data_IF_196522106259
#
_entry.id   IF_196522106259
#
_cell.length_a   1.000
_cell.length_b   1.000
_cell.length_c   1.000
_cell.angle_alpha   90.00
_cell.angle_beta   90.00
_cell.angle_gamma   90.00
#
_symmetry.space_group_name_H-M   'P 1'
#
loop_
_entity.id
_entity.type
_entity.pdbx_description
1 polymer ?
2 non-polymer ?
3 non-polymer ?
4 non-polymer ?
5 water ?
#
# COMPACT_ATOMS: atom_id res chain seq x y z
N UNK A 4 14.20 22.41 -5.58
CA UNK A 4 13.15 22.68 -6.61
C UNK A 4 11.88 21.92 -6.19
N UNK A 5 10.93 21.79 -7.12
CA UNK A 5 9.77 20.98 -6.88
C UNK A 5 9.95 19.59 -7.45
N UNK A 6 9.46 18.61 -6.70
CA UNK A 6 9.58 17.21 -7.08
C UNK A 6 8.18 16.64 -7.20
N UNK A 7 7.94 15.91 -8.28
CA UNK A 7 6.69 15.20 -8.46
C UNK A 7 6.95 13.69 -8.52
N UNK A 8 6.16 12.92 -7.77
CA UNK A 8 6.27 11.48 -7.72
C UNK A 8 4.90 10.90 -8.05
N UNK A 9 4.89 9.92 -8.98
CA UNK A 9 3.69 9.16 -9.33
C UNK A 9 3.95 7.69 -8.94
N UNK A 10 3.02 7.13 -8.18
CA UNK A 10 3.00 5.71 -7.83
C UNK A 10 1.90 5.10 -8.65
N UNK A 11 2.28 4.26 -9.60
CA UNK A 11 1.28 3.54 -10.44
C UNK A 11 0.92 2.23 -9.81
N UNK A 12 0.10 2.30 -8.78
CA UNK A 12 -0.31 1.10 -8.04
C UNK A 12 -1.32 0.27 -8.79
N UNK A 13 -1.52 -0.95 -8.32
CA UNK A 13 -2.40 -1.88 -8.99
C UNK A 13 -3.87 -1.41 -8.97
N UNK A 14 -4.34 -0.87 -7.85
CA UNK A 14 -5.68 -0.35 -7.75
C UNK A 14 -5.72 1.16 -7.95
N UNK A 15 -4.85 1.86 -7.24
CA UNK A 15 -4.91 3.30 -7.12
C UNK A 15 -3.60 3.92 -7.55
N UNK A 16 -3.68 4.99 -8.37
CA UNK A 16 -2.50 5.75 -8.74
C UNK A 16 -2.44 6.96 -7.81
N UNK A 17 -1.22 7.34 -7.43
CA UNK A 17 -1.02 8.49 -6.53
C UNK A 17 -0.09 9.49 -7.16
N UNK A 18 -0.35 10.76 -6.88
CA UNK A 18 0.48 11.86 -7.30
C UNK A 18 0.82 12.70 -6.06
N UNK A 19 2.12 12.84 -5.81
CA UNK A 19 2.63 13.69 -4.75
C UNK A 19 3.55 14.76 -5.32
N UNK A 20 3.26 16.03 -5.06
CA UNK A 20 4.10 17.12 -5.48
C UNK A 20 4.54 17.87 -4.24
N UNK A 21 5.86 18.05 -4.11
CA UNK A 21 6.49 18.60 -2.90
C UNK A 21 7.39 19.76 -3.28
N UNK A 22 7.33 20.84 -2.50
CA UNK A 22 8.25 21.95 -2.66
C UNK A 22 9.28 21.75 -1.56
N UNK A 23 10.53 22.07 -1.84
CA UNK A 23 11.54 21.84 -0.83
C UNK A 23 12.28 23.15 -0.63
N UNK A 24 11.87 23.89 0.40
CA UNK A 24 12.39 25.24 0.71
C UNK A 24 13.05 25.31 2.09
N UNK A 25 14.26 25.90 2.11
CA UNK A 25 15.11 25.87 3.30
C UNK A 25 15.35 24.41 3.75
N UNK A 26 15.56 23.54 2.76
CA UNK A 26 15.72 22.09 2.96
C UNK A 26 14.59 21.42 3.78
N UNK A 27 13.39 22.02 3.76
CA UNK A 27 12.22 21.44 4.41
C UNK A 27 11.19 21.11 3.30
N UNK A 28 10.79 19.84 3.13
CA UNK A 28 9.74 19.59 2.13
C UNK A 28 8.35 19.99 2.63
N UNK A 29 7.54 20.51 1.72
CA UNK A 29 6.16 20.94 1.98
C UNK A 29 5.26 20.37 0.85
N UNK A 30 4.20 19.70 1.22
CA UNK A 30 3.30 19.12 0.25
C UNK A 30 2.44 20.19 -0.44
N UNK A 31 2.53 20.23 -1.77
CA UNK A 31 1.63 21.01 -2.60
C UNK A 31 0.41 20.23 -3.08
N UNK A 32 0.61 18.98 -3.50
CA UNK A 32 -0.47 18.13 -4.03
C UNK A 32 -0.28 16.72 -3.50
N UNK A 33 -1.36 16.10 -3.03
CA UNK A 33 -1.40 14.71 -2.70
C UNK A 33 -2.75 14.22 -3.21
N UNK A 34 -2.73 13.55 -4.37
CA UNK A 34 -3.93 13.23 -5.17
C UNK A 34 -3.94 11.72 -5.40
N UNK A 35 -5.12 11.11 -5.47
CA UNK A 35 -5.23 9.73 -5.87
C UNK A 35 -6.30 9.57 -6.95
N UNK A 36 -6.20 8.47 -7.68
CA UNK A 36 -7.16 8.17 -8.71
C UNK A 36 -7.27 6.67 -8.82
N UNK A 37 -8.49 6.14 -8.78
CA UNK A 37 -8.72 4.71 -8.89
C UNK A 37 -8.60 4.33 -10.38
N UNK A 38 -7.69 3.40 -10.66
CA UNK A 38 -7.39 2.98 -12.00
C UNK A 38 -7.73 1.52 -12.23
N UNK A 39 -7.52 0.65 -11.25
CA UNK A 39 -7.83 -0.76 -11.47
C UNK A 39 -7.01 -1.37 -12.57
N UNK A 40 -5.70 -1.20 -12.47
CA UNK A 40 -4.76 -1.75 -13.43
C UNK A 40 -4.81 -3.28 -13.43
N UNK A 41 -5.14 -3.86 -12.29
CA UNK A 41 -5.14 -5.32 -12.16
C UNK A 41 -6.43 -5.99 -12.61
N UNK A 42 -7.50 -5.20 -12.64
CA UNK A 42 -8.84 -5.70 -12.93
C UNK A 42 -8.89 -6.40 -14.26
N UNK A 43 -9.42 -7.62 -14.28
CA UNK A 43 -9.60 -8.36 -15.52
C UNK A 43 -8.34 -9.01 -16.08
N UNK A 44 -7.17 -8.79 -15.46
CA UNK A 44 -5.93 -9.34 -16.00
C UNK A 44 -4.81 -9.84 -15.12
N UNK A 45 -4.69 -9.31 -13.91
CA UNK A 45 -3.50 -9.53 -13.14
C UNK A 45 -3.18 -10.99 -12.90
N UNK A 46 -4.17 -11.82 -12.54
CA UNK A 46 -3.84 -13.22 -12.23
C UNK A 46 -3.58 -14.04 -13.49
N UNK A 47 -3.82 -13.46 -14.67
CA UNK A 47 -3.57 -14.13 -15.93
C UNK A 47 -2.36 -13.54 -16.62
N UNK A 48 -1.70 -12.58 -15.98
CA UNK A 48 -0.41 -12.10 -16.44
C UNK A 48 -0.44 -11.03 -17.51
N UNK A 49 -1.55 -10.28 -17.62
CA UNK A 49 -1.63 -9.15 -18.58
C UNK A 49 -2.42 -7.98 -18.05
N UNK A 50 -2.33 -6.84 -18.75
CA UNK A 50 -3.10 -5.67 -18.45
C UNK A 50 -4.16 -5.51 -19.58
N UNK A 51 -5.43 -5.34 -19.25
CA UNK A 51 -6.44 -5.28 -20.29
C UNK A 51 -6.37 -3.94 -21.01
N UNK A 52 -6.98 -3.88 -22.17
CA UNK A 52 -7.10 -2.60 -22.87
C UNK A 52 -7.88 -1.57 -22.05
N UNK A 53 -8.94 -2.00 -21.37
CA UNK A 53 -9.73 -1.07 -20.59
C UNK A 53 -8.90 -0.49 -19.46
N UNK A 54 -8.08 -1.33 -18.82
CA UNK A 54 -7.22 -0.90 -17.73
C UNK A 54 -6.15 0.06 -18.25
N UNK A 55 -5.56 -0.24 -19.41
CA UNK A 55 -4.56 0.67 -19.99
C UNK A 55 -5.18 2.02 -20.29
N UNK A 56 -6.41 2.02 -20.82
CA UNK A 56 -7.10 3.27 -21.11
C UNK A 56 -7.39 4.08 -19.84
N UNK A 57 -7.80 3.42 -18.77
CA UNK A 57 -7.98 4.11 -17.47
C UNK A 57 -6.65 4.69 -16.98
N UNK A 58 -5.58 3.92 -17.09
CA UNK A 58 -4.26 4.38 -16.67
C UNK A 58 -3.83 5.65 -17.43
N UNK A 59 -4.01 5.64 -18.74
CA UNK A 59 -3.68 6.79 -19.57
C UNK A 59 -4.54 8.00 -19.24
N UNK A 60 -5.83 7.78 -19.02
CA UNK A 60 -6.72 8.86 -18.61
C UNK A 60 -6.18 9.53 -17.36
N UNK A 61 -5.84 8.73 -16.36
CA UNK A 61 -5.36 9.26 -15.11
C UNK A 61 -4.02 9.96 -15.28
N UNK A 62 -3.13 9.36 -16.08
CA UNK A 62 -1.83 9.98 -16.28
C UNK A 62 -1.91 11.32 -17.05
N UNK A 63 -2.88 11.45 -17.97
CA UNK A 63 -3.11 12.72 -18.65
C UNK A 63 -3.52 13.77 -17.64
N UNK A 64 -4.41 13.41 -16.71
CA UNK A 64 -4.78 14.31 -15.65
C UNK A 64 -3.64 14.67 -14.71
N UNK A 65 -2.84 13.69 -14.33
CA UNK A 65 -1.68 13.95 -13.49
C UNK A 65 -0.67 14.85 -14.20
N UNK A 66 -0.48 14.64 -15.50
CA UNK A 66 0.45 15.48 -16.27
C UNK A 66 -0.01 16.94 -16.24
N UNK A 67 -1.32 17.18 -16.38
CA UNK A 67 -1.81 18.55 -16.25
C UNK A 67 -1.44 19.15 -14.89
N UNK A 68 -1.68 18.39 -13.83
CA UNK A 68 -1.41 18.90 -12.48
C UNK A 68 0.08 19.18 -12.28
N UNK A 69 0.93 18.29 -12.79
CA UNK A 69 2.38 18.52 -12.74
C UNK A 69 2.76 19.83 -13.43
N UNK A 70 2.22 20.03 -14.62
CA UNK A 70 2.49 21.23 -15.38
C UNK A 70 1.95 22.48 -14.70
N UNK A 71 0.79 22.36 -14.07
CA UNK A 71 0.17 23.49 -13.35
C UNK A 71 1.02 23.91 -12.14
N UNK A 72 1.93 23.04 -11.69
CA UNK A 72 2.82 23.34 -10.56
C UNK A 72 4.27 23.47 -11.02
N UNK A 73 4.48 23.61 -12.34
CA UNK A 73 5.82 23.80 -12.90
C UNK A 73 6.84 22.78 -12.43
N UNK A 74 6.43 21.52 -12.35
CA UNK A 74 7.34 20.50 -11.82
C UNK A 74 8.40 20.12 -12.88
N UNK A 75 9.66 20.15 -12.47
CA UNK A 75 10.73 19.77 -13.38
C UNK A 75 11.16 18.34 -13.09
N UNK A 76 11.39 18.02 -11.81
CA UNK A 76 11.86 16.69 -11.44
C UNK A 76 10.66 15.75 -11.24
N UNK A 77 10.43 14.81 -12.17
CA UNK A 77 9.30 13.87 -12.09
C UNK A 77 9.84 12.45 -12.10
N UNK A 78 9.26 11.59 -11.26
CA UNK A 78 9.55 10.17 -11.32
C UNK A 78 8.27 9.37 -11.12
N UNK A 79 8.04 8.44 -12.04
CA UNK A 79 6.81 7.63 -12.06
C UNK A 79 7.25 6.18 -11.94
N UNK A 80 6.86 5.50 -10.87
CA UNK A 80 7.28 4.14 -10.65
C UNK A 80 6.13 3.22 -11.06
N UNK A 81 6.47 2.09 -11.66
CA UNK A 81 5.52 1.02 -11.93
C UNK A 81 5.88 -0.17 -11.05
N UNK A 82 4.88 -0.73 -10.36
CA UNK A 82 5.12 -1.81 -9.38
C UNK A 82 4.37 -3.10 -9.81
N UNK A 83 3.70 -3.82 -8.90
CA UNK A 83 3.27 -5.20 -9.17
C UNK A 83 2.53 -5.40 -10.52
N UNK A 84 1.45 -4.67 -10.76
CA UNK A 84 0.68 -4.92 -11.98
C UNK A 84 1.50 -4.59 -13.23
N UNK A 85 2.35 -3.59 -13.15
CA UNK A 85 3.18 -3.21 -14.30
C UNK A 85 4.27 -4.25 -14.53
N UNK A 86 5.04 -4.60 -13.50
CA UNK A 86 6.12 -5.56 -13.71
C UNK A 86 5.63 -6.98 -14.08
N UNK A 87 4.42 -7.33 -13.61
CA UNK A 87 3.82 -8.63 -13.78
C UNK A 87 3.24 -8.83 -15.19
N UNK A 88 2.79 -7.74 -15.80
CA UNK A 88 2.05 -7.79 -17.06
C UNK A 88 2.92 -8.06 -18.26
N UNK A 89 2.53 -9.09 -19.02
CA UNK A 89 3.33 -9.47 -20.18
C UNK A 89 3.39 -8.37 -21.20
N UNK A 90 2.36 -7.52 -21.22
CA UNK A 90 2.26 -6.42 -22.14
C UNK A 90 2.59 -5.07 -21.51
N UNK A 91 3.35 -5.07 -20.43
CA UNK A 91 3.77 -3.80 -19.81
C UNK A 91 4.40 -2.79 -20.76
N UNK A 92 5.19 -3.24 -21.73
CA UNK A 92 5.87 -2.30 -22.59
C UNK A 92 4.87 -1.56 -23.47
N UNK A 93 3.74 -2.18 -23.80
CA UNK A 93 2.72 -1.45 -24.57
C UNK A 93 2.27 -0.22 -23.75
N UNK A 94 1.93 -0.45 -22.50
CA UNK A 94 1.50 0.63 -21.59
C UNK A 94 2.59 1.69 -21.39
N UNK A 95 3.83 1.25 -21.16
CA UNK A 95 4.95 2.16 -20.95
C UNK A 95 5.17 3.03 -22.17
N UNK A 96 5.08 2.45 -23.35
CA UNK A 96 5.33 3.21 -24.59
C UNK A 96 4.18 4.19 -24.87
N UNK A 97 2.94 3.76 -24.56
CA UNK A 97 1.78 4.66 -24.72
C UNK A 97 1.91 5.85 -23.77
N UNK A 98 2.36 5.62 -22.54
CA UNK A 98 2.57 6.70 -21.58
C UNK A 98 3.63 7.70 -22.09
N UNK A 99 4.73 7.19 -22.61
CA UNK A 99 5.79 8.04 -23.11
C UNK A 99 5.27 8.91 -24.26
N UNK A 100 4.49 8.31 -25.15
CA UNK A 100 3.95 9.04 -26.30
C UNK A 100 2.97 10.11 -25.85
N UNK A 101 2.09 9.76 -24.93
CA UNK A 101 0.96 10.64 -24.57
C UNK A 101 1.34 11.81 -23.68
N UNK A 102 2.18 11.56 -22.68
CA UNK A 102 2.49 12.57 -21.66
C UNK A 102 4.00 12.79 -21.43
N UNK A 103 4.84 12.10 -22.22
CA UNK A 103 6.29 12.27 -22.12
C UNK A 103 6.84 12.02 -20.74
N UNK A 104 6.36 10.97 -20.10
CA UNK A 104 6.86 10.52 -18.79
C UNK A 104 7.43 9.12 -19.04
N UNK A 105 8.61 8.85 -18.49
CA UNK A 105 9.22 7.51 -18.59
C UNK A 105 8.96 6.75 -17.29
N UNK A 106 8.27 5.65 -17.41
CA UNK A 106 7.96 4.81 -16.26
C UNK A 106 9.22 4.06 -15.82
N UNK A 107 9.53 4.12 -14.54
CA UNK A 107 10.61 3.34 -13.91
C UNK A 107 9.96 2.10 -13.27
N UNK A 108 10.22 0.94 -13.85
CA UNK A 108 9.69 -0.31 -13.33
C UNK A 108 10.64 -0.76 -12.21
N UNK A 109 10.07 -0.94 -11.02
CA UNK A 109 10.89 -1.38 -9.88
C UNK A 109 10.44 -2.75 -9.43
N UNK A 110 11.42 -3.59 -9.06
CA UNK A 110 11.12 -4.91 -8.60
C UNK A 110 10.60 -4.87 -7.15
N UNK A 111 10.09 -5.99 -6.69
CA UNK A 111 9.47 -6.06 -5.37
C UNK A 111 10.44 -5.73 -4.22
N UNK A 112 11.70 -6.19 -4.33
CA UNK A 112 12.71 -5.93 -3.30
C UNK A 112 12.90 -4.43 -3.18
N UNK A 113 13.05 -3.76 -4.33
CA UNK A 113 13.34 -2.33 -4.30
C UNK A 113 12.15 -1.56 -3.84
N UNK A 114 10.95 -1.99 -4.25
CA UNK A 114 9.69 -1.40 -3.77
C UNK A 114 9.63 -1.46 -2.22
N UNK A 115 9.98 -2.60 -1.66
CA UNK A 115 9.99 -2.75 -0.22
C UNK A 115 10.97 -1.77 0.45
N UNK A 116 12.16 -1.66 -0.11
CA UNK A 116 13.17 -0.73 0.43
C UNK A 116 12.65 0.69 0.44
N UNK A 117 12.05 1.10 -0.68
CA UNK A 117 11.60 2.47 -0.82
C UNK A 117 10.43 2.75 0.11
N UNK A 118 9.50 1.80 0.21
CA UNK A 118 8.41 1.92 1.18
C UNK A 118 8.98 2.16 2.59
N UNK A 119 9.95 1.35 2.97
CA UNK A 119 10.50 1.47 4.34
C UNK A 119 11.17 2.82 4.58
N UNK A 120 11.80 3.41 3.54
CA UNK A 120 12.34 4.76 3.71
C UNK A 120 11.23 5.75 4.05
N UNK A 121 10.05 5.60 3.45
CA UNK A 121 8.91 6.44 3.81
C UNK A 121 8.43 6.20 5.24
N UNK A 122 8.34 4.93 5.62
CA UNK A 122 7.95 4.56 6.99
C UNK A 122 8.90 5.16 8.01
N UNK A 123 10.20 5.09 7.73
CA UNK A 123 11.23 5.65 8.62
C UNK A 123 10.99 7.15 8.83
N UNK A 124 10.57 7.87 7.79
CA UNK A 124 10.28 9.31 7.93
C UNK A 124 8.99 9.57 8.71
N UNK A 125 8.01 8.67 8.62
CA UNK A 125 6.72 8.85 9.25
C UNK A 125 6.66 8.40 10.70
N UNK A 126 7.42 7.38 11.06
CA UNK A 126 7.31 6.70 12.35
C UNK A 126 8.72 6.63 12.95
N UNK A 127 8.96 7.32 14.07
CA UNK A 127 10.28 7.27 14.69
C UNK A 127 10.46 6.00 15.51
N UNK A 128 11.11 5.00 14.92
CA UNK A 128 11.17 3.65 15.46
C UNK A 128 12.26 3.48 16.49
N UNK A 129 13.16 4.46 16.60
CA UNK A 129 14.34 4.32 17.47
C UNK A 129 15.08 3.02 17.07
N UNK A 130 15.56 2.26 18.05
CA UNK A 130 16.17 0.97 17.76
C UNK A 130 15.17 -0.18 17.88
N UNK A 131 13.87 0.11 17.92
CA UNK A 131 12.89 -0.94 18.06
C UNK A 131 12.76 -1.73 16.75
N UNK A 132 13.01 -3.03 16.82
CA UNK A 132 12.95 -3.89 15.61
C UNK A 132 11.48 -4.03 15.22
N UNK A 133 11.15 -3.56 14.03
CA UNK A 133 9.78 -3.40 13.62
C UNK A 133 9.54 -4.16 12.32
N UNK A 134 8.32 -4.72 12.19
CA UNK A 134 7.88 -5.31 10.94
C UNK A 134 6.92 -4.33 10.31
N UNK A 135 7.23 -3.84 9.11
CA UNK A 135 6.33 -3.02 8.34
C UNK A 135 5.72 -3.82 7.21
N UNK A 136 4.44 -3.57 6.95
CA UNK A 136 3.73 -4.26 5.87
C UNK A 136 2.90 -3.30 5.02
N UNK A 137 3.06 -3.39 3.71
CA UNK A 137 2.33 -2.57 2.74
C UNK A 137 1.46 -3.48 1.92
N UNK A 138 0.15 -3.38 2.09
CA UNK A 138 -0.82 -4.18 1.31
C UNK A 138 -1.37 -3.37 0.17
N UNK A 139 -1.15 -3.85 -1.03
CA UNK A 139 -1.68 -3.23 -2.22
C UNK A 139 -2.61 -4.19 -2.96
N UNK A 140 -3.09 -3.80 -4.15
CA UNK A 140 -3.87 -4.70 -4.96
C UNK A 140 -3.12 -5.82 -5.62
N UNK A 141 -1.82 -5.63 -5.86
CA UNK A 141 -1.03 -6.60 -6.57
C UNK A 141 -0.01 -7.33 -5.73
N UNK A 142 0.67 -6.59 -4.86
CA UNK A 142 1.67 -7.23 -3.98
C UNK A 142 1.59 -6.73 -2.55
N UNK A 143 2.25 -7.49 -1.65
CA UNK A 143 2.40 -7.12 -0.28
C UNK A 143 3.91 -7.18 0.04
N UNK A 144 4.43 -6.06 0.55
CA UNK A 144 5.84 -5.97 0.94
C UNK A 144 5.95 -6.03 2.48
N UNK A 145 6.92 -6.78 2.94
CA UNK A 145 7.25 -6.88 4.34
C UNK A 145 8.68 -6.47 4.54
N UNK A 146 8.94 -5.63 5.54
CA UNK A 146 10.27 -5.17 5.85
C UNK A 146 10.52 -5.25 7.37
N UNK A 147 11.65 -5.81 7.79
CA UNK A 147 12.04 -5.81 9.18
C UNK A 147 13.20 -4.86 9.35
N UNK A 148 13.07 -3.86 10.22
CA UNK A 148 14.13 -2.90 10.41
C UNK A 148 13.85 -1.94 11.54
N UNK A 149 14.61 -0.85 11.54
CA UNK A 149 14.48 0.20 12.59
C UNK A 149 14.81 1.53 11.97
N UNK A 150 15.15 2.54 12.78
CA UNK A 150 15.31 3.88 12.26
C UNK A 150 16.44 4.02 11.28
N UNK A 151 17.43 3.11 11.39
CA UNK A 151 18.69 3.18 10.65
C UNK A 151 18.92 2.11 9.54
N UNK A 152 18.27 0.95 9.67
CA UNK A 152 18.68 -0.24 8.96
C UNK A 152 17.46 -1.00 8.49
N UNK A 153 17.64 -1.68 7.36
CA UNK A 153 16.76 -2.78 6.94
C UNK A 153 17.51 -4.07 7.18
N UNK A 154 16.94 -4.92 8.02
CA UNK A 154 17.48 -6.22 8.34
C UNK A 154 17.08 -7.31 7.36
N UNK A 155 15.85 -7.21 6.84
CA UNK A 155 15.32 -8.19 5.93
C UNK A 155 14.14 -7.52 5.20
N UNK A 156 13.95 -7.89 3.94
CA UNK A 156 12.72 -7.47 3.24
C UNK A 156 12.36 -8.47 2.17
N UNK A 157 11.06 -8.56 1.87
CA UNK A 157 10.61 -9.45 0.79
C UNK A 157 9.23 -8.98 0.33
N UNK A 158 9.02 -9.06 -0.99
CA UNK A 158 7.74 -8.78 -1.61
C UNK A 158 7.11 -10.11 -2.02
N UNK A 159 5.80 -10.19 -1.84
CA UNK A 159 5.02 -11.37 -2.22
C UNK A 159 3.86 -10.93 -3.12
N UNK A 160 3.61 -11.69 -4.18
CA UNK A 160 2.52 -11.37 -5.16
C UNK A 160 1.19 -11.94 -4.64
N UNK A 161 0.74 -11.33 -3.55
CA UNK A 161 -0.49 -11.74 -2.83
C UNK A 161 -1.36 -10.53 -2.50
N UNK A 162 -1.24 -9.47 -3.32
CA UNK A 162 -2.09 -8.31 -3.16
C UNK A 162 -3.57 -8.67 -3.34
N UNK A 163 -4.44 -7.80 -2.84
CA UNK A 163 -5.85 -8.16 -2.70
C UNK A 163 -6.57 -8.46 -3.98
N UNK A 164 -6.24 -7.74 -5.05
CA UNK A 164 -6.88 -8.05 -6.36
C UNK A 164 -6.54 -9.45 -6.80
N UNK A 165 -5.28 -9.86 -6.60
CA UNK A 165 -4.90 -11.24 -6.94
C UNK A 165 -5.65 -12.24 -6.10
N UNK A 166 -5.77 -11.98 -4.80
CA UNK A 166 -6.41 -12.93 -3.89
C UNK A 166 -7.87 -13.12 -4.25
N UNK A 167 -8.63 -12.04 -4.52
CA UNK A 167 -10.06 -12.19 -4.79
C UNK A 167 -10.31 -12.74 -6.20
N UNK A 168 -9.33 -12.65 -7.10
CA UNK A 168 -9.49 -13.21 -8.45
C UNK A 168 -9.09 -14.65 -8.51
N UNK A 169 -8.10 -15.06 -7.72
CA UNK A 169 -7.62 -16.42 -7.78
C UNK A 169 -8.44 -17.36 -6.95
N UNK A 170 -9.09 -16.83 -5.91
CA UNK A 170 -9.92 -17.60 -5.01
C UNK A 170 -11.36 -17.03 -5.08
N UNK A 171 -12.33 -17.90 -4.86
CA UNK A 171 -13.72 -17.47 -4.72
C UNK A 171 -14.04 -17.27 -3.23
N UNK A 172 -13.97 -16.01 -2.79
CA UNK A 172 -14.34 -15.66 -1.43
C UNK A 172 -15.81 -15.24 -1.49
N UNK A 173 -16.60 -15.82 -0.60
CA UNK A 173 -18.04 -15.56 -0.60
C UNK A 173 -18.37 -14.21 0.04
N UNK A 174 -19.58 -13.74 -0.25
CA UNK A 174 -20.07 -12.42 0.14
C UNK A 174 -21.36 -12.59 0.93
N UNK A 175 -21.27 -12.63 2.26
CA UNK A 175 -20.11 -12.41 3.13
C UNK A 175 -19.27 -13.67 3.33
N UNK A 176 -18.11 -13.47 3.94
CA UNK A 176 -17.12 -14.54 4.09
C UNK A 176 -17.66 -15.68 4.94
N UNK A 177 -17.36 -16.90 4.52
CA UNK A 177 -17.72 -18.08 5.20
C UNK A 177 -16.55 -18.72 5.95
N UNK A 178 -16.86 -19.53 6.96
CA UNK A 178 -15.82 -20.26 7.67
C UNK A 178 -14.86 -21.02 6.73
N UNK A 179 -15.38 -21.73 5.73
CA UNK A 179 -14.50 -22.42 4.80
C UNK A 179 -13.58 -21.44 4.00
N UNK A 180 -14.06 -20.23 3.71
CA UNK A 180 -13.20 -19.20 3.08
C UNK A 180 -12.02 -18.82 4.00
N UNK A 181 -12.27 -18.72 5.32
CA UNK A 181 -11.21 -18.41 6.28
C UNK A 181 -10.16 -19.53 6.29
N UNK A 182 -10.62 -20.77 6.24
CA UNK A 182 -9.69 -21.90 6.15
C UNK A 182 -8.84 -21.77 4.87
N UNK A 183 -9.51 -21.52 3.74
CA UNK A 183 -8.84 -21.38 2.45
C UNK A 183 -7.76 -20.30 2.52
N UNK A 184 -8.10 -19.13 3.07
CA UNK A 184 -7.13 -18.02 3.03
C UNK A 184 -5.94 -18.23 3.94
N UNK A 185 -6.20 -18.72 5.14
CA UNK A 185 -5.11 -18.95 6.08
C UNK A 185 -4.24 -20.15 5.71
N UNK A 186 -4.84 -21.14 5.02
CA UNK A 186 -4.03 -22.21 4.47
C UNK A 186 -3.10 -21.68 3.39
N UNK A 187 -3.62 -20.85 2.51
CA UNK A 187 -2.79 -20.24 1.47
C UNK A 187 -1.69 -19.40 2.08
N UNK A 188 -2.05 -18.57 3.05
CA UNK A 188 -1.01 -17.75 3.70
C UNK A 188 0.08 -18.59 4.40
N UNK A 189 -0.31 -19.70 5.02
CA UNK A 189 0.63 -20.65 5.59
C UNK A 189 1.66 -21.10 4.55
N UNK A 190 1.21 -21.37 3.32
CA UNK A 190 2.10 -21.84 2.27
C UNK A 190 3.01 -20.73 1.73
N UNK A 191 2.48 -19.53 1.55
CA UNK A 191 3.18 -18.40 0.88
C UNK A 191 4.23 -17.76 1.80
N UNK A 192 3.88 -17.63 3.07
CA UNK A 192 4.61 -16.75 3.99
C UNK A 192 5.73 -17.41 4.77
N UNK A 193 6.15 -18.61 4.37
CA UNK A 193 7.25 -19.27 5.06
C UNK A 193 8.50 -18.40 5.21
N UNK A 194 8.90 -17.66 4.16
CA UNK A 194 10.11 -16.84 4.32
C UNK A 194 9.89 -15.72 5.35
N UNK A 195 8.64 -15.25 5.47
CA UNK A 195 8.33 -14.26 6.49
C UNK A 195 8.42 -14.85 7.89
N UNK A 196 7.89 -16.06 8.06
CA UNK A 196 7.96 -16.70 9.35
C UNK A 196 9.42 -16.86 9.79
N UNK A 197 10.26 -17.29 8.86
CA UNK A 197 11.67 -17.51 9.13
C UNK A 197 12.35 -16.21 9.55
N UNK A 198 12.07 -15.14 8.80
CA UNK A 198 12.64 -13.83 9.14
C UNK A 198 12.21 -13.29 10.48
N UNK A 199 10.94 -13.47 10.80
CA UNK A 199 10.43 -13.07 12.11
C UNK A 199 11.14 -13.85 13.21
N UNK A 200 11.36 -15.14 12.98
CA UNK A 200 12.07 -15.95 14.00
C UNK A 200 13.51 -15.53 14.17
N UNK A 201 14.14 -15.15 13.08
CA UNK A 201 15.54 -14.68 13.08
C UNK A 201 15.71 -13.33 13.77
N UNK A 202 14.89 -12.35 13.37
CA UNK A 202 15.10 -10.97 13.85
C UNK A 202 14.22 -10.53 15.03
N UNK A 203 13.14 -11.26 15.31
CA UNK A 203 12.26 -11.01 16.48
C UNK A 203 11.74 -9.57 16.58
N UNK A 204 11.06 -9.09 15.52
CA UNK A 204 10.47 -7.79 15.66
C UNK A 204 9.44 -7.75 16.81
N UNK A 205 9.32 -6.59 17.46
CA UNK A 205 8.46 -6.38 18.59
C UNK A 205 7.33 -5.40 18.30
N UNK A 206 7.29 -4.85 17.08
CA UNK A 206 6.21 -3.94 16.69
C UNK A 206 5.80 -4.20 15.24
N UNK A 207 4.55 -3.87 14.96
CA UNK A 207 3.94 -4.01 13.63
C UNK A 207 3.49 -2.65 13.13
N UNK A 208 3.92 -2.29 11.92
CA UNK A 208 3.54 -1.04 11.25
C UNK A 208 2.87 -1.40 9.93
N UNK A 209 1.76 -0.73 9.61
CA UNK A 209 1.08 -0.93 8.32
C UNK A 209 1.02 0.35 7.55
N UNK A 210 1.12 0.26 6.23
CA UNK A 210 0.91 1.43 5.39
C UNK A 210 0.09 1.07 4.14
N UNK A 211 -0.33 2.14 3.47
CA UNK A 211 -1.11 2.17 2.25
C UNK A 211 -2.59 2.05 2.51
N UNK A 212 -3.41 1.86 1.48
CA UNK A 212 -4.81 2.21 1.56
C UNK A 212 -5.62 1.45 2.58
N UNK A 213 -5.41 0.15 2.69
CA UNK A 213 -6.14 -0.67 3.66
C UNK A 213 -5.92 -0.13 5.07
N UNK A 214 -4.66 0.08 5.43
CA UNK A 214 -4.36 0.60 6.75
C UNK A 214 -4.87 2.02 6.98
N UNK A 215 -4.82 2.87 5.96
CA UNK A 215 -5.37 4.23 6.07
C UNK A 215 -6.85 4.15 6.35
N UNK A 216 -7.55 3.24 5.64
CA UNK A 216 -8.99 3.07 5.87
C UNK A 216 -9.32 2.56 7.27
N UNK A 217 -8.52 1.63 7.80
CA UNK A 217 -8.73 1.14 9.15
C UNK A 217 -8.59 2.28 10.15
N UNK A 218 -7.55 3.09 9.97
CA UNK A 218 -7.37 4.24 10.83
C UNK A 218 -8.57 5.18 10.76
N UNK A 219 -9.01 5.50 9.55
CA UNK A 219 -10.12 6.43 9.38
C UNK A 219 -11.40 5.89 9.99
N UNK A 220 -11.65 4.58 9.86
CA UNK A 220 -12.82 3.93 10.48
C UNK A 220 -12.74 4.04 11.98
N UNK A 221 -11.54 3.86 12.55
CA UNK A 221 -11.39 3.88 13.98
C UNK A 221 -11.59 5.29 14.54
N UNK A 222 -11.08 6.27 13.80
CA UNK A 222 -11.27 7.67 14.15
C UNK A 222 -12.75 8.01 14.21
N UNK A 223 -13.49 7.58 13.21
CA UNK A 223 -14.93 7.83 13.17
C UNK A 223 -15.63 7.11 14.30
N UNK A 224 -15.26 5.86 14.56
CA UNK A 224 -15.90 5.10 15.63
C UNK A 224 -15.69 5.74 16.99
N UNK A 225 -14.49 6.26 17.26
CA UNK A 225 -14.19 6.89 18.54
C UNK A 225 -14.51 8.40 18.56
N UNK A 226 -15.05 8.93 17.48
CA UNK A 226 -15.32 10.36 17.35
C UNK A 226 -14.09 11.20 17.72
N UNK A 227 -12.93 10.79 17.21
CA UNK A 227 -11.69 11.49 17.42
C UNK A 227 -11.67 12.69 16.45
N UNK A 228 -11.24 13.85 16.90
CA UNK A 228 -11.13 14.99 15.94
C UNK A 228 -9.74 14.96 15.33
N UNK A 229 -9.49 13.96 14.47
CA UNK A 229 -8.15 13.71 13.90
C UNK A 229 -8.22 13.70 12.39
N UNK A 230 -7.49 14.63 11.78
CA UNK A 230 -7.21 14.60 10.34
C UNK A 230 -5.95 13.79 10.09
N UNK A 231 -6.11 12.62 9.52
CA UNK A 231 -4.99 11.75 9.22
C UNK A 231 -3.99 12.43 8.26
N UNK A 232 -4.48 13.33 7.38
CA UNK A 232 -3.62 14.20 6.57
C UNK A 232 -2.64 15.10 7.34
N UNK A 233 -2.90 15.38 8.62
CA UNK A 233 -2.07 16.31 9.37
C UNK A 233 -1.13 15.62 10.36
N UNK A 234 -1.02 14.28 10.31
CA UNK A 234 -0.04 13.59 11.14
C UNK A 234 0.48 12.40 10.36
N UNK A 235 1.66 11.90 10.75
CA UNK A 235 2.28 10.86 9.94
C UNK A 235 2.15 9.46 10.49
N UNK A 236 1.58 9.30 11.67
CA UNK A 236 1.30 7.97 12.21
C UNK A 236 0.01 7.98 13.00
N UNK A 237 -0.57 6.80 13.18
CA UNK A 237 -1.79 6.63 13.99
C UNK A 237 -1.72 5.29 14.64
N UNK A 238 -1.85 5.22 15.97
CA UNK A 238 -1.77 3.93 16.61
C UNK A 238 -3.16 3.34 16.84
N UNK A 239 -3.30 2.14 16.33
CA UNK A 239 -4.53 1.35 16.42
C UNK A 239 -4.31 0.27 17.45
N UNK A 240 -5.10 0.25 18.51
CA UNK A 240 -4.93 -0.82 19.49
C UNK A 240 -5.37 -2.17 18.92
N UNK A 241 -4.92 -3.26 19.55
CA UNK A 241 -5.41 -4.60 19.12
C UNK A 241 -6.92 -4.78 19.33
N UNK A 242 -7.46 -4.33 20.46
CA UNK A 242 -8.93 -4.37 20.55
C UNK A 242 -9.67 -3.62 19.45
N UNK A 243 -9.14 -2.45 19.06
CA UNK A 243 -9.74 -1.72 17.97
C UNK A 243 -9.62 -2.48 16.64
N UNK A 244 -8.46 -3.08 16.39
CA UNK A 244 -8.27 -3.91 15.21
C UNK A 244 -9.25 -5.06 15.21
N UNK A 245 -9.40 -5.72 16.35
CA UNK A 245 -10.32 -6.86 16.36
C UNK A 245 -11.79 -6.47 16.17
N UNK A 246 -12.19 -5.28 16.63
CA UNK A 246 -13.53 -4.78 16.33
C UNK A 246 -13.71 -4.57 14.83
N UNK A 247 -12.71 -3.96 14.21
CA UNK A 247 -12.79 -3.71 12.78
C UNK A 247 -12.77 -5.01 12.01
N UNK A 248 -11.97 -5.96 12.45
CA UNK A 248 -11.88 -7.26 11.80
C UNK A 248 -13.24 -7.96 11.84
N UNK A 249 -13.85 -7.97 13.00
CA UNK A 249 -15.13 -8.68 13.15
C UNK A 249 -16.18 -7.99 12.25
N UNK A 250 -16.17 -6.66 12.25
CA UNK A 250 -17.11 -5.87 11.43
C UNK A 250 -16.93 -6.19 9.94
N UNK A 251 -15.69 -6.16 9.46
CA UNK A 251 -15.48 -6.33 8.03
C UNK A 251 -15.66 -7.79 7.59
N UNK A 252 -15.27 -8.77 8.41
CA UNK A 252 -15.50 -10.17 8.07
C UNK A 252 -17.02 -10.45 7.95
N UNK A 253 -17.84 -9.80 8.77
CA UNK A 253 -19.30 -10.01 8.72
C UNK A 253 -19.96 -9.29 7.55
N UNK A 254 -19.29 -8.26 7.03
CA UNK A 254 -19.84 -7.34 6.06
C UNK A 254 -20.03 -7.94 4.66
N UNK A 255 -21.01 -7.39 3.95
CA UNK A 255 -21.12 -7.60 2.54
C UNK A 255 -20.40 -6.51 1.75
N UNK A 256 -20.08 -6.81 0.49
CA UNK A 256 -19.49 -5.83 -0.40
C UNK A 256 -20.35 -4.55 -0.44
N UNK A 257 -21.66 -4.73 -0.59
CA UNK A 257 -22.56 -3.57 -0.67
C UNK A 257 -22.48 -2.71 0.58
N UNK A 258 -22.42 -3.32 1.75
CA UNK A 258 -22.27 -2.57 3.01
C UNK A 258 -20.95 -1.82 3.04
N UNK A 259 -19.88 -2.44 2.56
CA UNK A 259 -18.56 -1.78 2.60
C UNK A 259 -18.48 -0.57 1.67
N UNK A 260 -19.19 -0.64 0.56
CA UNK A 260 -19.20 0.49 -0.38
C UNK A 260 -19.74 1.74 0.30
N UNK A 261 -20.48 1.59 1.39
CA UNK A 261 -21.06 2.74 2.11
C UNK A 261 -20.16 3.30 3.22
N UNK A 262 -19.01 2.69 3.47
CA UNK A 262 -18.08 3.17 4.49
C UNK A 262 -17.33 4.39 3.92
N UNK A 263 -17.22 5.44 4.73
CA UNK A 263 -16.58 6.67 4.27
C UNK A 263 -15.12 6.39 3.92
N UNK A 264 -14.72 6.81 2.72
CA UNK A 264 -13.35 6.64 2.22
C UNK A 264 -13.05 5.27 1.62
N UNK A 265 -14.01 4.37 1.69
CA UNK A 265 -13.75 3.06 1.16
C UNK A 265 -14.10 3.05 -0.33
N UNK A 266 -13.09 3.25 -1.15
CA UNK A 266 -13.29 3.23 -2.60
C UNK A 266 -13.62 1.80 -3.09
N UNK A 267 -14.29 1.69 -4.24
CA UNK A 267 -14.77 0.39 -4.75
C UNK A 267 -13.73 -0.72 -4.76
N UNK A 268 -12.55 -0.47 -5.31
CA UNK A 268 -11.56 -1.54 -5.42
C UNK A 268 -11.06 -1.99 -4.05
N UNK A 269 -10.97 -1.06 -3.12
CA UNK A 269 -10.63 -1.42 -1.75
C UNK A 269 -11.77 -2.18 -1.05
N UNK A 270 -13.01 -1.75 -1.22
CA UNK A 270 -14.15 -2.53 -0.71
C UNK A 270 -14.09 -3.97 -1.18
N UNK A 271 -13.69 -4.18 -2.44
CA UNK A 271 -13.64 -5.53 -2.96
C UNK A 271 -12.61 -6.43 -2.27
N UNK A 272 -11.46 -5.91 -1.89
CA UNK A 272 -10.41 -6.77 -1.35
C UNK A 272 -10.03 -6.48 0.12
N UNK A 273 -10.80 -5.63 0.82
CA UNK A 273 -10.44 -5.31 2.21
C UNK A 273 -10.64 -6.47 3.19
N UNK A 274 -11.59 -7.37 2.90
CA UNK A 274 -11.78 -8.51 3.81
C UNK A 274 -10.59 -9.51 3.74
N UNK A 275 -10.12 -9.85 2.54
CA UNK A 275 -8.94 -10.68 2.46
C UNK A 275 -7.70 -9.99 3.01
N UNK A 276 -7.64 -8.66 2.85
CA UNK A 276 -6.56 -7.91 3.43
C UNK A 276 -6.57 -8.00 4.95
N UNK A 277 -7.74 -7.82 5.58
CA UNK A 277 -7.81 -7.92 7.05
C UNK A 277 -7.48 -9.34 7.54
N UNK A 278 -7.82 -10.37 6.76
CA UNK A 278 -7.43 -11.74 7.09
C UNK A 278 -5.91 -11.87 7.07
N UNK A 279 -5.26 -11.27 6.09
CA UNK A 279 -3.78 -11.30 6.03
C UNK A 279 -3.17 -10.58 7.22
N UNK A 280 -3.73 -9.45 7.60
CA UNK A 280 -3.21 -8.71 8.77
C UNK A 280 -3.35 -9.56 10.04
N UNK A 281 -4.50 -10.18 10.22
CA UNK A 281 -4.73 -11.05 11.37
C UNK A 281 -3.66 -12.16 11.35
N UNK A 282 -3.46 -12.78 10.18
CA UNK A 282 -2.48 -13.85 10.05
C UNK A 282 -1.12 -13.40 10.52
N UNK A 283 -0.70 -12.22 10.07
CA UNK A 283 0.62 -11.66 10.46
C UNK A 283 0.68 -11.31 11.95
N UNK A 284 -0.39 -10.75 12.48
CA UNK A 284 -0.48 -10.47 13.92
C UNK A 284 -0.24 -11.66 14.80
N UNK A 285 -0.70 -12.84 14.37
CA UNK A 285 -0.48 -14.05 15.12
C UNK A 285 0.99 -14.47 15.12
N UNK A 286 1.76 -14.02 14.12
CA UNK A 286 3.22 -14.29 14.04
C UNK A 286 4.11 -13.32 14.81
N UNK A 287 3.59 -12.14 15.12
CA UNK A 287 4.33 -11.09 15.85
C UNK A 287 3.75 -10.94 17.24
N UNK A 288 4.55 -10.52 18.21
CA UNK A 288 4.04 -10.22 19.53
C UNK A 288 4.13 -8.71 19.72
N UNK A 289 3.42 -7.98 18.83
CA UNK A 289 3.30 -6.52 18.87
C UNK A 289 2.28 -6.10 19.94
N UNK A 290 2.37 -4.86 20.45
CA UNK A 290 1.39 -4.38 21.44
C UNK A 290 0.19 -3.64 20.84
N UNK A 291 0.33 -3.23 19.60
CA UNK A 291 -0.71 -2.50 18.84
C UNK A 291 -0.24 -2.46 17.42
N UNK A 292 -1.00 -1.85 16.52
CA UNK A 292 -0.53 -1.60 15.15
C UNK A 292 -0.35 -0.10 14.98
N UNK A 293 0.79 0.29 14.40
CA UNK A 293 0.99 1.72 14.06
C UNK A 293 0.78 1.87 12.55
N UNK A 294 -0.18 2.71 12.15
CA UNK A 294 -0.37 3.04 10.76
C UNK A 294 0.58 4.20 10.37
N UNK A 295 1.43 3.96 9.39
CA UNK A 295 2.23 5.01 8.75
C UNK A 295 1.40 5.61 7.61
N UNK A 296 1.25 6.93 7.61
CA UNK A 296 0.55 7.57 6.47
C UNK A 296 1.45 7.76 5.27
N UNK A 297 2.74 7.48 5.42
CA UNK A 297 3.72 7.48 4.29
C UNK A 297 3.92 6.08 3.78
N UNK A 298 4.10 5.97 2.47
CA UNK A 298 4.31 4.68 1.83
C UNK A 298 5.27 4.92 0.63
N UNK A 299 5.09 4.19 -0.47
CA UNK A 299 6.06 4.24 -1.55
C UNK A 299 6.38 5.64 -2.06
N UNK A 300 5.37 6.45 -2.33
CA UNK A 300 5.61 7.76 -2.96
C UNK A 300 6.50 8.66 -2.07
N UNK A 301 6.25 8.61 -0.76
CA UNK A 301 7.09 9.33 0.17
C UNK A 301 8.49 8.72 0.28
N UNK A 302 8.59 7.40 0.22
CA UNK A 302 9.90 6.81 0.19
C UNK A 302 10.73 7.18 -1.00
N UNK A 303 10.08 7.29 -2.16
CA UNK A 303 10.75 7.77 -3.36
C UNK A 303 11.25 9.20 -3.17
N UNK A 304 10.37 10.09 -2.68
CA UNK A 304 10.73 11.48 -2.40
C UNK A 304 11.92 11.57 -1.47
N UNK A 305 11.87 10.83 -0.35
CA UNK A 305 12.94 11.01 0.63
C UNK A 305 14.24 10.36 0.18
N UNK A 306 14.16 9.31 -0.63
CA UNK A 306 15.34 8.71 -1.26
C UNK A 306 16.00 9.74 -2.16
N UNK A 307 15.18 10.45 -2.94
CA UNK A 307 15.67 11.54 -3.81
C UNK A 307 16.33 12.65 -2.98
N UNK A 308 15.68 13.08 -1.92
CA UNK A 308 16.20 14.13 -1.06
C UNK A 308 17.50 13.69 -0.37
N UNK A 309 17.63 12.39 -0.06
CA UNK A 309 18.87 11.84 0.52
C UNK A 309 20.01 11.92 -0.49
N UNK A 310 19.69 12.06 -1.78
CA UNK A 310 20.68 11.96 -2.87
C UNK A 310 21.05 10.55 -3.27
N UNK A 311 20.03 9.69 -3.34
CA UNK A 311 20.20 8.28 -3.64
C UNK A 311 19.35 7.92 -4.86
N UNK A 312 19.88 7.06 -5.74
CA UNK A 312 19.18 6.66 -6.95
C UNK A 312 17.96 5.82 -6.60
N UNK A 313 16.82 6.14 -7.22
CA UNK A 313 15.56 5.44 -6.92
C UNK A 313 15.47 4.05 -7.52
N UNK A 314 15.73 3.96 -8.81
CA UNK A 314 15.51 2.70 -9.54
C UNK A 314 16.32 1.52 -9.09
N UNK A 315 15.81 0.34 -9.46
CA UNK A 315 16.51 -0.95 -9.42
C UNK A 315 15.60 -2.12 -8.99
X LIG B 1 12.06 -8.94 -6.21
X LIG C 1 -1.69 -14.30 -9.12
X LIG D 1 0.09 -2.26 -5.29
X LIG D 1 0.15 -3.72 -5.01
X LIG D 1 -1.33 -1.77 -5.29
X LIG D 1 0.84 -1.56 -4.23
X LIG D 1 0.83 -2.19 -6.54
X LIG E 1 -6.02 0.34 -2.65
X LIG E 1 -7.25 -0.30 -3.22
X LIG E 1 -4.76 -0.24 -3.05
X LIG E 1 -6.07 0.15 -1.16
X LIG E 1 -5.95 1.79 -2.94
X LIG F 1 -5.45 6.38 0.46
X LIG F 1 -6.77 6.13 -0.14
X LIG F 1 -4.46 5.58 -0.27
X LIG F 1 -5.50 5.97 1.86
X LIG F 1 -5.11 7.80 0.35
X LIG G 1 -21.08 -15.47 -3.40
X LIG G 1 -21.30 -16.85 -3.86
X LIG G 1 -19.75 -15.13 -3.93
X LIG G 1 -21.25 -15.38 -1.99
X LIG G 1 -22.07 -14.57 -4.02
X LIG H 1 -10.25 -7.40 -22.13
X LIG H 1 -11.23 -8.29 -22.54
X LIG H 1 -10.52 -6.05 -22.78
X LIG H 1 -10.34 -4.89 -21.93
X LIG H 1 -9.53 -6.09 -23.92
X LIG H 1 -8.16 -6.10 -23.46
X LIG I 1 -7.23 -23.79 9.56
X LIG I 1 -8.20 -23.04 10.26
X LIG I 1 -6.22 -22.80 8.97
X LIG I 1 -5.19 -22.57 9.91
X LIG I 1 -5.68 -23.27 7.61
X LIG I 1 -4.72 -24.33 7.64
X LIG J 1 4.25 14.23 2.57
X LIG J 1 3.37 13.26 1.94
X LIG J 1 5.50 14.72 1.79
X LIG J 1 5.24 15.70 0.77
X LIG J 1 6.46 15.54 2.68
X LIG J 1 6.91 14.89 3.84
#
# INVERSE_FOLDING_TARGET
>A
GXSQRIGVIDMGTNTFHLLITDIVNDRPHTLVNEKSAVGLGKGGITKGFITEEAMDRALDTLKKFRVILDEHAVVHVIATGTSAVRSGSNKQVLIDRIKKEVNIDVEVIDGAREAELIFRGVQQAVPMEDHISLAMDIGGGSVEFIIGNKNEILWKQSFEIGGQRLIDRFHVHDPMREDDRVMMHNYFDEVLVPLEKAINTWRPTQLIGCSGTFDTLAEMNIQHHREKIALEKQTSYLLSLPDFNRLRKQLVASTRRERLAIAGMIELRADMVVVAICLIEHVLKLVSTNAITVSTYSLKEGVLYTMLDGVKVGS
>B hetero
1 CL CL
>C hetero
1 CL CL
>D hetero
1 SO4 S O1 O2 O3 O4
>E hetero
1 SO4 S O1 O2 O3 O4
>F hetero
1 SO4 S O1 O2 O3 O4
>G hetero
1 SO4 S O1 O2 O3 O4
>H hetero
1 GOL C1 O1 C2 O2 C3 O3
>I hetero
1 GOL C1 O1 C2 O2 C3 O3
>J hetero
1 GOL C1 O1 C2 O2 C3 O3
#
